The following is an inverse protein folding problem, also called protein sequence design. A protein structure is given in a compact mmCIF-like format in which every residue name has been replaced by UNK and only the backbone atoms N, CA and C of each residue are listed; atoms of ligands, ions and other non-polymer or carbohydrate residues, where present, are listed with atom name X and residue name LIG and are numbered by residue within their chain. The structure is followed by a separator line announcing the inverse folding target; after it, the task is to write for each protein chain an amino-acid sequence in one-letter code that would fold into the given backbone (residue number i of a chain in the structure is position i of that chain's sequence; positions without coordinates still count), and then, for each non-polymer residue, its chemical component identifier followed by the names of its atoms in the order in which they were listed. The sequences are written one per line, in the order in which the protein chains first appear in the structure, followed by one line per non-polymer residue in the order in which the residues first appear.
data_IF_423371966916
#
_entry.id   IF_423371966916
#
_cell.length_a   1.000
_cell.length_b   1.000
_cell.length_c   1.000
_cell.angle_alpha   90.00
_cell.angle_beta   90.00
_cell.angle_gamma   90.00
#
_symmetry.space_group_name_H-M   'P 1'
#
loop_
_entity.id
_entity.type
_entity.pdbx_description
1 polymer ?
#
# COMPACT_ATOMS: atom_id res chain seq x y z
N UNK A 1 -1.58 -8.62 -8.43
CA UNK A 1 -2.50 -8.33 -9.36
C UNK A 1 -3.09 -8.88 -10.71
N UNK A 2 -4.29 -9.30 -10.63
CA UNK A 2 -4.73 -10.41 -11.30
C UNK A 2 -6.30 -9.95 -12.65
N UNK A 3 -6.60 -9.71 -13.37
CA UNK A 3 -8.12 -9.56 -14.00
C UNK A 3 -8.59 -11.28 -13.92
N UNK A 4 -9.81 -11.36 -13.44
CA UNK A 4 -10.33 -12.66 -13.73
C UNK A 4 -11.68 -11.98 -14.43
N UNK A 5 -12.61 -13.39 -15.18
CA UNK A 5 -13.82 -12.90 -15.30
C UNK A 5 -14.68 -14.20 -14.47
N UNK A 6 -15.90 -13.16 -14.06
CA UNK A 6 -16.26 -13.85 -13.27
C UNK A 6 -17.89 -13.94 -13.79
N UNK A 7 -18.90 -14.74 -13.17
CA UNK A 7 -20.12 -14.58 -13.88
C UNK A 7 -21.10 -13.36 -13.86
N UNK A 8 -20.25 -12.30 -13.08
CA UNK A 8 -21.11 -11.15 -13.19
C UNK A 8 -19.99 -9.74 -14.25
N UNK A 9 -19.01 -10.92 -14.74
CA UNK A 9 -17.89 -10.20 -15.82
C UNK A 9 -16.64 -9.56 -15.01
N UNK A 10 -16.17 -8.91 -15.82
CA UNK A 10 -14.67 -9.04 -15.65
C UNK A 10 -14.33 -8.22 -14.21
N UNK A 11 -13.69 -8.73 -13.18
CA UNK A 11 -13.24 -7.77 -12.61
C UNK A 11 -11.47 -8.02 -12.09
N UNK A 12 -11.07 -6.91 -11.25
CA UNK A 12 -9.77 -6.46 -10.51
C UNK A 12 -9.48 -7.17 -9.32
N UNK A 13 -8.67 -8.59 -9.28
CA UNK A 13 -8.46 -8.67 -7.91
C UNK A 13 -6.82 -8.42 -7.64
N UNK A 14 -7.13 -7.92 -6.12
CA UNK A 14 -5.90 -7.67 -5.43
C UNK A 14 -5.46 -8.45 -4.42
N UNK A 15 -4.37 -8.76 -4.15
CA UNK A 15 -3.96 -9.82 -3.65
C UNK A 15 -2.70 -8.94 -2.85
N UNK A 16 -3.26 -8.38 -1.18
CA UNK A 16 -2.09 -7.96 -0.48
C UNK A 16 -1.56 -8.66 0.25
N UNK A 17 -0.21 -8.65 0.56
CA UNK A 17 0.15 -9.33 1.46
C UNK A 17 0.80 -10.89 1.10
N UNK A 18 0.85 -11.00 0.15
CA UNK A 18 1.01 -12.35 -0.17
C UNK A 18 1.00 -13.37 -0.14
N UNK A 19 2.34 -12.94 1.03
CA UNK A 19 3.27 -13.97 1.35
C UNK A 19 3.06 -13.78 3.13
N UNK A 20 1.69 -13.91 3.32
CA UNK A 20 1.66 -13.78 5.15
C UNK A 20 1.96 -14.97 5.72
N UNK A 21 2.07 -16.10 5.35
CA UNK A 21 2.23 -17.51 6.34
C UNK A 21 3.70 -18.21 5.87
N UNK A 22 4.55 -18.54 6.95
CA UNK A 22 5.05 -19.70 6.67
C UNK A 22 5.32 -20.80 5.67
N UNK A 23 4.29 -21.25 5.85
CA UNK A 23 3.98 -22.64 5.15
C UNK A 23 2.88 -22.38 4.12
N UNK A 24 1.98 -21.35 4.68
CA UNK A 24 0.59 -21.10 3.66
C UNK A 24 0.00 -22.47 3.60
N UNK A 25 -1.58 -22.58 2.75
CA UNK A 25 -2.25 -23.78 2.19
C UNK A 25 -1.94 -24.28 0.82
N UNK A 26 -1.47 -24.95 0.54
CA UNK A 26 -1.22 -26.16 -0.71
C UNK A 26 -1.86 -26.52 -1.28
N UNK A 27 -2.61 -26.77 -0.57
CA UNK A 27 -4.48 -27.41 -1.26
C UNK A 27 -4.62 -26.54 -2.06
N UNK A 28 -5.78 -25.16 -1.73
CA UNK A 28 -6.05 -24.20 -2.59
C UNK A 28 -4.58 -23.79 -3.91
N UNK A 29 -4.05 -23.77 -3.52
CA UNK A 29 -2.96 -23.39 -4.19
C UNK A 29 -2.60 -24.39 -5.62
N UNK A 30 -3.08 -25.50 -5.51
CA UNK A 30 -2.88 -26.64 -6.39
C UNK A 30 -4.08 -27.05 -7.14
N UNK A 31 -4.85 -25.98 -6.46
CA UNK A 31 -6.28 -26.57 -6.98
C UNK A 31 -6.65 -26.48 -8.94
N UNK A 32 -6.85 -27.41 -9.18
CA UNK A 32 -7.27 -27.34 -10.86
C UNK A 32 -5.76 -27.61 -12.22
N UNK A 33 -4.68 -27.69 -11.08
CA UNK A 33 -3.37 -28.31 -11.87
C UNK A 33 -3.35 -29.71 -12.10
N UNK A 34 -4.16 -30.59 -11.42
CA UNK A 34 -4.09 -32.32 -11.52
C UNK A 34 -2.72 -32.47 -10.61
N UNK A 35 -1.90 -31.60 -9.91
CA UNK A 35 -0.58 -32.16 -9.14
C UNK A 35 -1.25 -32.73 -7.66
N UNK A 36 -0.44 -33.93 -7.05
CA UNK A 36 -0.41 -34.08 -5.70
C UNK A 36 0.00 -33.05 -4.85
N UNK A 37 -0.18 -32.99 -3.88
CA UNK A 37 -0.17 -32.09 -2.77
C UNK A 37 0.93 -32.67 -2.10
N UNK A 38 2.01 -32.01 -2.38
CA UNK A 38 4.00 -31.94 -1.74
C UNK A 38 3.60 -32.15 -0.13
N UNK A 39 4.45 -33.08 0.50
CA UNK A 39 4.53 -32.68 2.11
C UNK A 39 5.49 -31.91 2.32
N UNK A 40 5.18 -31.22 3.11
CA UNK A 40 5.75 -30.01 3.91
C UNK A 40 7.40 -30.01 4.22
N UNK A 41 7.91 -31.12 4.32
CA UNK A 41 9.34 -31.58 4.60
C UNK A 41 10.10 -31.55 2.95
N UNK A 42 9.66 -31.50 2.05
CA UNK A 42 10.48 -31.20 0.60
C UNK A 42 10.49 -29.89 0.53
N UNK A 43 10.23 -28.37 1.30
CA UNK A 43 10.66 -27.35 1.53
C UNK A 43 11.69 -27.31 2.75
N UNK A 44 12.85 -27.41 2.50
CA UNK A 44 14.04 -27.42 4.03
C UNK A 44 13.92 -25.62 3.92
N UNK A 45 14.00 -25.34 5.08
CA UNK A 45 13.97 -23.36 5.62
C UNK A 45 15.70 -23.22 5.12
N UNK A 46 15.50 -21.73 4.84
CA UNK A 46 16.21 -21.20 3.89
C UNK A 46 15.98 -19.60 4.60
N UNK A 47 17.44 -19.43 5.65
CA UNK A 47 17.32 -18.56 6.36
C UNK A 47 18.00 -17.57 5.33
N UNK A 48 16.76 -16.55 5.03
CA UNK A 48 17.23 -15.18 4.01
C UNK A 48 17.51 -14.20 5.35
N UNK A 49 18.93 -13.22 5.52
CA UNK A 49 18.67 -12.49 6.56
C UNK A 49 18.78 -10.74 5.99
N UNK A 50 18.98 -11.27 3.93
CA UNK A 50 18.63 -9.81 3.13
C UNK A 50 17.55 -9.28 3.17
N UNK A 51 17.05 -8.20 3.60
CA UNK A 51 16.02 -7.30 2.93
C UNK A 51 16.46 -6.86 1.90
N UNK A 52 16.43 -7.00 0.66
CA UNK A 52 16.76 -6.64 -0.54
C UNK A 52 15.87 -4.88 -0.18
N UNK A 53 16.44 -3.67 -1.03
CA UNK A 53 16.05 -2.64 -1.48
C UNK A 53 16.01 -2.00 0.24
N UNK A 54 16.65 -2.42 1.22
CA UNK A 54 16.15 -1.69 2.90
C UNK A 54 16.28 -0.23 2.45
N UNK A 55 16.51 1.06 3.23
CA UNK A 55 16.73 2.16 3.14
C UNK A 55 17.28 2.60 4.87
N UNK A 56 18.40 2.91 4.19
CA UNK A 56 19.36 3.35 5.20
C UNK A 56 19.46 4.87 5.74
N UNK A 57 18.71 5.20 6.87
CA UNK A 57 18.60 6.85 7.12
C UNK A 57 20.00 7.27 7.92
N UNK A 58 20.71 8.28 7.17
CA UNK A 58 21.59 9.00 8.14
C UNK A 58 21.74 9.29 9.53
N UNK A 59 20.22 9.88 9.45
CA UNK A 59 20.01 10.58 11.03
C UNK A 59 18.66 9.25 11.65
N UNK A 60 18.51 9.66 12.69
CA UNK A 60 16.86 8.90 13.30
C UNK A 60 16.18 10.34 13.43
N UNK A 61 16.42 11.39 13.25
CA UNK A 61 15.49 12.83 13.93
C UNK A 61 14.36 13.30 12.72
N UNK A 62 13.31 13.52 12.97
CA UNK A 62 12.12 14.45 12.31
C UNK A 62 12.97 15.38 11.29
N UNK A 63 12.22 15.38 9.84
CA UNK A 63 12.56 16.00 9.09
C UNK A 63 11.53 17.47 9.46
N UNK A 64 12.21 18.23 9.27
CA UNK A 64 11.53 19.87 9.67
C UNK A 64 10.76 20.01 8.41
N UNK A 65 9.45 20.46 7.90
CA UNK A 65 8.85 20.19 6.50
C UNK A 65 8.48 21.90 6.73
N UNK A 66 8.88 22.81 5.53
CA UNK A 66 8.32 24.50 5.47
C UNK A 66 9.09 24.92 6.54
N UNK A 67 10.35 24.95 7.17
CA UNK A 67 10.93 25.73 8.16
C UNK A 67 11.07 27.11 7.56
N UNK A 68 10.86 28.00 8.64
CA UNK A 68 11.30 29.62 8.11
C UNK A 68 9.89 30.00 7.22
N UNK A 69 8.83 29.62 7.41
CA UNK A 69 7.54 29.68 6.56
C UNK A 69 6.66 30.61 7.67
N UNK A 70 5.79 31.85 7.24
CA UNK A 70 5.43 32.13 8.04
C UNK A 70 3.85 30.99 8.30
N UNK A 71 3.83 30.68 9.19
CA UNK A 71 2.68 29.60 9.64
C UNK A 71 1.16 30.59 10.13
N UNK A 72 -0.18 30.33 9.30
CA UNK A 72 -1.57 30.46 10.13
C UNK A 72 -2.29 29.26 10.41
N UNK A 73 -2.94 29.30 11.73
CA UNK A 73 -3.99 28.17 11.97
C UNK A 73 -5.69 28.51 11.49
N UNK A 74 -5.87 27.90 10.75
CA UNK A 74 -7.06 28.48 10.24
C UNK A 74 -7.89 27.53 10.39
N UNK A 75 -9.86 27.56 10.73
CA UNK A 75 -10.64 26.75 11.25
C UNK A 75 -11.61 26.79 10.13
N UNK A 76 -11.53 25.55 9.44
CA UNK A 76 -12.28 25.07 7.90
C UNK A 76 -13.76 24.24 9.00
N UNK A 77 -14.65 24.36 8.09
CA UNK A 77 -15.93 23.72 8.26
C UNK A 77 -16.46 23.46 6.74
N UNK A 78 -16.56 22.17 6.66
CA UNK A 78 -17.71 22.14 5.26
C UNK A 78 -18.89 21.78 5.68
N UNK A 79 -19.75 22.74 5.34
CA UNK A 79 -21.34 22.65 5.23
C UNK A 79 -21.79 22.08 4.50
N UNK A 80 -20.89 21.78 3.17
CA UNK A 80 -21.69 20.86 2.12
C UNK A 80 -21.81 19.80 2.41
N UNK A 81 -22.78 18.99 1.20
CA UNK A 81 -23.53 17.75 1.91
C UNK A 81 -22.74 16.84 1.38
N UNK A 82 -20.94 17.23 0.91
CA UNK A 82 -20.49 16.26 0.04
C UNK A 82 -19.16 16.17 0.88
N UNK A 83 -18.18 14.99 0.62
CA UNK A 83 -16.74 15.44 1.23
C UNK A 83 -15.65 16.05 0.49
N UNK A 84 -14.59 17.03 0.87
CA UNK A 84 -14.33 17.53 -0.06
C UNK A 84 -12.25 17.26 0.40
N UNK A 85 -11.46 16.85 0.11
CA UNK A 85 -10.14 16.82 -0.04
C UNK A 85 -9.14 17.68 -0.38
N UNK A 86 -8.83 18.85 0.24
CA UNK A 86 -7.75 19.42 -0.33
C UNK A 86 -6.20 19.50 -0.14
N UNK A 87 -5.50 19.33 -1.38
CA UNK A 87 -4.31 19.29 -1.43
C UNK A 87 -3.50 19.97 -1.35
N UNK A 88 -2.32 19.98 -1.53
CA UNK A 88 -1.04 20.83 -1.60
C UNK A 88 -0.91 21.88 -2.55
N UNK A 89 -0.24 22.94 -2.70
CA UNK A 89 -0.07 23.95 -4.04
C UNK A 89 0.19 23.50 -4.84
N UNK A 90 -0.35 23.76 -5.87
CA UNK A 90 0.52 24.37 -7.31
C UNK A 90 1.01 25.42 -7.57
N UNK A 91 2.13 25.05 -8.13
CA UNK A 91 3.04 26.39 -8.37
C UNK A 91 3.01 27.59 -9.20
N UNK A 92 3.11 28.55 -8.61
CA UNK A 92 2.34 29.83 -9.52
C UNK A 92 0.93 30.14 -8.82
N UNK A 93 0.28 29.64 -8.28
CA UNK A 93 -1.28 30.01 -7.67
C UNK A 93 -1.32 30.16 -6.55
N UNK A 94 -1.04 31.34 -5.72
CA UNK A 94 -1.58 31.37 -4.23
C UNK A 94 -2.77 30.45 -3.49
N UNK A 95 -2.65 30.01 -2.59
CA UNK A 95 -3.73 28.58 -2.14
C UNK A 95 -4.89 30.23 -0.81
N UNK A 96 -4.96 30.93 -2.09
CA UNK A 96 -5.78 32.04 -1.20
C UNK A 96 -7.36 32.36 -1.08
N UNK A 97 -7.71 31.30 -2.37
CA UNK A 97 -9.15 30.85 -2.41
C UNK A 97 -9.87 29.75 -2.24
N UNK A 98 -10.21 29.81 -0.98
CA UNK A 98 -10.47 28.97 -0.06
C UNK A 98 -11.74 29.67 0.53
N UNK A 99 -11.91 30.63 -0.39
CA UNK A 99 -13.68 31.39 0.15
C UNK A 99 -14.88 30.47 0.32
#
# INVERSE_FOLDING_TARGET
MVEGIFPDGTKLITIDDAIASEYGNLAPVLHGSFLPVPPLDKFPWAEDNINTGDMIYGRKDSIAINSERKAIILRVVNTGDRPLQPGDCKKNHTCKDWR
#
